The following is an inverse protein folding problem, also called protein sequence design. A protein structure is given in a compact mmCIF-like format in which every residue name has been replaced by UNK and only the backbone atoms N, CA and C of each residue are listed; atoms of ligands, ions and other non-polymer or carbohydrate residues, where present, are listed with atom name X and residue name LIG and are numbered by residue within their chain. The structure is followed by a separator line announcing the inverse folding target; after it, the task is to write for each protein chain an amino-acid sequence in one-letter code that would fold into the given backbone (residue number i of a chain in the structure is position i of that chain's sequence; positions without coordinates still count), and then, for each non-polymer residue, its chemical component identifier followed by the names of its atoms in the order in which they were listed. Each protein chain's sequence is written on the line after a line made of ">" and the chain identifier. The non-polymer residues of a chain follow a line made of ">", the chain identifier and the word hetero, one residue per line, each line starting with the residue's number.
data_IF_485623424808
#
_entry.id   IF_485623424808
#
_cell.length_a   1.000
_cell.length_b   1.000
_cell.length_c   1.000
_cell.angle_alpha   90.00
_cell.angle_beta   90.00
_cell.angle_gamma   90.00
#
_symmetry.space_group_name_H-M   'P 1'
#
loop_
_entity.id
_entity.type
_entity.pdbx_description
1 polymer ?
#
# COMPACT_ATOMS: atom_id res chain seq x y z
N UNK A 1 -5.60 -13.23 10.00
CA UNK A 1 -5.00 -12.26 9.14
C UNK A 1 -5.86 -10.82 9.30
N UNK A 2 -4.95 -10.13 10.15
CA UNK A 2 -5.51 -8.83 10.58
C UNK A 2 -5.27 -7.68 9.72
N UNK A 3 -5.39 -7.71 8.52
CA UNK A 3 -4.68 -6.74 7.57
C UNK A 3 -6.03 -6.11 6.49
N UNK A 4 -6.84 -7.29 6.96
CA UNK A 4 -8.61 -6.02 6.45
C UNK A 4 -9.15 -5.48 7.48
N UNK A 5 -9.04 -5.48 8.59
CA UNK A 5 -9.93 -4.70 9.52
C UNK A 5 -9.53 -3.78 9.23
N UNK A 6 -7.81 -3.62 9.57
CA UNK A 6 -7.24 -2.39 9.57
C UNK A 6 -7.61 -1.48 8.10
N UNK A 7 -7.91 -2.02 6.77
CA UNK A 7 -8.21 -1.14 5.60
C UNK A 7 -9.30 -0.57 5.66
N UNK A 8 -9.98 -1.36 6.14
CA UNK A 8 -11.55 -0.68 6.49
C UNK A 8 -11.67 0.29 7.42
N UNK A 9 -10.67 0.20 8.62
CA UNK A 9 -10.89 1.66 9.73
C UNK A 9 -10.27 2.76 9.07
N UNK A 10 -9.17 2.66 8.28
CA UNK A 10 -8.17 3.25 7.67
C UNK A 10 -9.19 4.31 6.37
N UNK A 11 -9.56 3.14 5.85
CA UNK A 11 -10.63 3.48 4.60
C UNK A 11 -11.85 4.88 4.83
N UNK A 12 -12.21 4.06 6.14
CA UNK A 12 -13.50 5.02 6.57
C UNK A 12 -13.36 6.42 6.95
N UNK A 13 -12.00 6.52 7.89
CA UNK A 13 -11.39 7.47 8.21
C UNK A 13 -11.33 8.80 7.15
N UNK A 14 -10.19 8.06 6.51
CA UNK A 14 -9.77 8.96 5.08
C UNK A 14 -11.12 9.08 4.02
N UNK A 15 -12.27 8.53 4.05
CA UNK A 15 -13.33 9.08 3.42
C UNK A 15 -14.04 10.23 4.54
N UNK A 16 -14.15 10.38 5.55
CA UNK A 16 -14.78 11.43 6.10
C UNK A 16 -13.84 12.50 6.01
N UNK A 17 -12.31 12.42 6.38
CA UNK A 17 -11.79 13.41 5.90
C UNK A 17 -11.62 13.91 4.72
N UNK A 18 -11.69 13.51 3.38
CA UNK A 18 -11.66 13.41 2.13
C UNK A 18 -13.40 14.31 1.64
N UNK A 19 -14.17 14.08 2.11
CA UNK A 19 -15.78 14.76 2.00
C UNK A 19 -15.88 15.85 2.64
N UNK A 20 -14.93 16.29 4.14
CA UNK A 20 -14.69 17.61 4.95
C UNK A 20 -13.71 18.44 4.03
N UNK A 21 -12.38 18.36 3.66
CA UNK A 21 -11.57 18.41 2.73
C UNK A 21 -12.34 19.42 1.36
N UNK A 22 -13.33 18.57 0.96
CA UNK A 22 -13.44 19.28 -0.18
C UNK A 22 -15.62 20.13 -0.61
N UNK A 23 -15.47 20.34 1.17
CA UNK A 23 -17.00 20.55 1.30
C UNK A 23 -17.74 20.95 0.28
N UNK A 24 -18.43 19.44 0.50
CA UNK A 24 -19.47 18.62 -0.42
C UNK A 24 -20.49 18.34 0.60
N UNK A 25 -21.63 19.20 0.75
CA UNK A 25 -22.70 18.93 1.56
C UNK A 25 -23.45 17.85 0.71
N UNK A 26 -22.83 16.31 1.41
CA UNK A 26 -23.31 15.44 0.61
C UNK A 26 -23.82 14.96 1.82
N UNK A 27 -25.36 14.13 2.00
CA UNK A 27 -26.06 13.43 3.41
C UNK A 27 -25.10 12.18 3.43
N UNK A 28 -24.84 12.12 4.74
CA UNK A 28 -24.02 10.93 5.45
C UNK A 28 -24.30 9.61 4.56
N UNK A 29 -25.16 9.01 4.03
CA UNK A 29 -25.83 7.98 3.30
C UNK A 29 -24.53 7.84 1.86
N UNK A 30 -24.46 9.18 1.23
CA UNK A 30 -23.96 9.74 -0.05
C UNK A 30 -22.45 9.90 0.01
N UNK A 31 -21.95 10.16 1.12
CA UNK A 31 -20.88 10.61 1.73
C UNK A 31 -19.97 8.86 1.94
N UNK A 32 -20.40 7.93 2.37
CA UNK A 32 -20.35 6.71 3.01
C UNK A 32 -20.23 5.87 1.05
N UNK A 33 -20.81 6.30 0.16
CA UNK A 33 -20.76 5.40 -0.65
C UNK A 33 -19.35 5.99 -1.88
N UNK A 34 -19.53 7.32 -1.27
CA UNK A 34 -18.70 7.98 -2.25
C UNK A 34 -16.48 7.73 -1.36
N UNK A 35 -17.12 7.41 -0.21
CA UNK A 35 -15.75 6.80 0.38
C UNK A 35 -15.62 5.38 0.49
N UNK A 36 -16.70 4.51 0.17
CA UNK A 36 -16.32 3.18 0.00
C UNK A 36 -15.53 2.96 -1.79
N UNK A 37 -16.28 3.93 -2.49
CA UNK A 37 -15.82 3.98 -4.27
C UNK A 37 -13.93 4.46 -3.78
N UNK A 38 -13.90 5.52 -3.57
CA UNK A 38 -12.76 6.18 -2.95
C UNK A 38 -11.62 5.20 -2.12
N UNK A 39 -12.05 4.13 -1.63
CA UNK A 39 -11.26 3.20 -0.71
C UNK A 39 -11.06 2.17 -1.87
N UNK A 40 -11.77 1.51 -2.74
CA UNK A 40 -11.62 0.62 -3.30
C UNK A 40 -10.85 1.20 -4.96
N UNK A 41 -10.67 2.60 -5.36
CA UNK A 41 -9.85 2.76 -6.19
C UNK A 41 -8.80 3.59 -5.65
N UNK A 42 -8.31 3.54 -4.68
CA UNK A 42 -7.45 3.84 -3.46
C UNK A 42 -6.42 2.97 -3.54
N UNK A 43 -7.12 1.85 -2.99
CA UNK A 43 -6.53 0.41 -2.61
C UNK A 43 -6.37 -0.36 -3.72
N UNK A 44 -6.87 -0.41 -5.67
CA UNK A 44 -6.51 -0.46 -6.40
C UNK A 44 -4.79 0.59 -6.76
N UNK A 45 -5.55 1.76 -6.67
CA UNK A 45 -4.09 2.75 -7.28
C UNK A 45 -2.93 2.22 -6.27
N UNK A 46 -3.08 1.81 -5.07
CA UNK A 46 -1.97 1.75 -4.14
C UNK A 46 -1.25 0.22 -3.97
N UNK A 47 -2.17 -1.08 -4.65
CA UNK A 47 -1.67 -2.19 -5.23
C UNK A 47 -0.46 -1.64 -6.98
N UNK A 48 -1.04 -0.94 -7.74
CA UNK A 48 -0.52 -0.55 -8.65
C UNK A 48 0.90 0.22 -9.00
N UNK A 49 0.70 1.28 -7.64
CA UNK A 49 1.60 1.61 -7.41
C UNK A 49 3.06 0.64 -6.57
N UNK A 50 2.64 0.00 -5.77
CA UNK A 50 3.33 -0.95 -5.14
C UNK A 50 4.17 -2.39 -5.86
N UNK A 51 3.14 -2.71 -6.55
CA UNK A 51 3.37 -3.29 -7.17
C UNK A 51 4.37 -3.38 -8.69
N UNK A 52 4.37 -2.06 -9.20
CA UNK A 52 5.34 -1.30 -9.83
C UNK A 52 6.64 -0.93 -9.28
N UNK A 53 6.89 -0.43 -8.36
CA UNK A 53 7.60 -0.16 -7.42
C UNK A 53 8.88 -1.66 -6.53
N UNK A 54 7.45 -2.47 -6.61
CA UNK A 54 7.73 -3.97 -5.69
C UNK A 54 9.19 -4.76 -6.56
N UNK A 55 9.15 -4.77 -7.95
CA UNK A 55 9.75 -5.16 -8.80
C UNK A 55 10.77 -4.81 -9.00
N UNK A 56 11.51 -2.76 -8.36
CA UNK A 56 12.71 -2.57 -8.29
C UNK A 56 13.40 -2.72 -6.76
N UNK A 57 12.21 -2.80 -5.73
CA UNK A 57 12.75 -2.96 -4.93
C UNK A 57 13.34 -4.69 -4.68
N UNK A 58 12.40 -5.35 -5.10
CA UNK A 58 13.09 -6.71 -5.27
C UNK A 58 14.15 -7.05 -6.03
N UNK A 59 14.18 -6.61 -6.85
CA UNK A 59 15.79 -6.60 -7.71
C UNK A 59 16.87 -6.06 -7.06
N UNK A 60 16.82 -4.87 -6.30
CA UNK A 60 17.99 -4.59 -5.75
C UNK A 60 18.20 -5.16 -4.24
N UNK A 61 17.17 -6.13 -3.14
CA UNK A 61 17.23 -6.78 -2.44
C UNK A 61 18.09 -8.13 -2.70
N UNK A 62 17.52 -8.60 -4.34
CA UNK A 62 18.03 -9.75 -4.81
C UNK A 62 19.58 -9.75 -4.89
N UNK A 63 19.99 -8.71 -5.94
CA UNK A 63 21.39 -8.37 -6.10
C UNK A 63 21.92 -8.17 -4.82
N UNK A 64 21.76 -7.51 -3.45
CA UNK A 64 22.31 -7.38 -2.22
C UNK A 64 22.60 -9.18 -2.18
N UNK A 65 21.77 -9.58 -1.95
CA UNK A 65 21.59 -11.48 -1.23
C UNK A 65 22.86 -12.14 -2.07
N UNK A 66 22.67 -12.22 -3.38
CA UNK A 66 24.00 -12.51 -4.16
C UNK A 66 25.01 -11.83 -3.51
N UNK A 67 25.70 -10.99 -4.08
CA UNK A 67 26.55 -9.93 -3.40
C UNK A 67 27.12 -10.83 -1.83
N UNK A 68 25.95 -10.53 -0.55
CA UNK A 68 26.14 -10.97 0.62
C UNK A 68 26.60 -13.19 0.69
N UNK A 69 26.19 -13.47 -0.34
CA UNK A 69 26.16 -14.98 -0.44
C UNK A 69 27.60 -14.94 -0.48
N UNK A 70 27.91 -14.40 -1.74
CA UNK A 70 29.22 -14.80 -2.72
C UNK A 70 30.42 -14.42 -1.14
N UNK A 71 29.99 -13.13 -0.37
CA UNK A 71 31.18 -13.03 0.26
C UNK A 71 30.67 -13.70 1.19
N UNK A 72 29.95 -14.65 2.27
CA UNK A 72 30.16 -15.73 2.79
C UNK A 72 30.71 -16.90 1.86
N UNK A 73 30.60 -17.23 0.87
CA UNK A 73 31.02 -18.35 0.02
C UNK A 73 32.65 -18.20 0.41
N UNK A 74 33.31 -16.89 -0.49
CA UNK A 74 34.99 -16.29 0.14
C UNK A 74 35.21 -16.42 1.31
N UNK A 75 34.55 -16.15 2.37
CA UNK A 75 34.83 -16.22 3.55
C UNK A 75 34.91 -17.70 4.30
N UNK A 76 33.98 -18.50 3.86
CA UNK A 76 34.43 -19.69 4.49
C UNK A 76 35.00 -20.78 3.53
N UNK A 77 35.25 -20.63 2.41
CA UNK A 77 36.31 -20.96 1.68
C UNK A 77 37.82 -20.29 1.25
N UNK A 78 38.46 -19.53 2.74
CA UNK A 78 39.69 -19.60 2.94
C UNK A 78 39.94 -20.13 4.54
#
# INVERSE_FOLDING_TARGET
>A
MPGFVLLIVIGAAAGILATRLMRMDLDLPSAMVVGVLGALAGGVALRLIVTVGGWAITFVLAVLGAMALLWLWQQVRR
#
